data_IF_871014275177
#
_entry.id   IF_871014275177
#
_cell.length_a   1.000
_cell.length_b   1.000
_cell.length_c   1.000
_cell.angle_alpha   90.00
_cell.angle_beta   90.00
_cell.angle_gamma   90.00
#
_symmetry.space_group_name_H-M   'P 1'
#
loop_
_entity.id
_entity.type
_entity.pdbx_description
1 polymer ?
#
# COMPACT_ATOMS: atom_id res chain seq x y z
N UNK A 1 10.72 0.50 -10.33
CA UNK A 1 9.84 0.59 -10.56
C UNK A 1 8.84 2.08 -11.54
N UNK A 2 9.59 3.06 -11.65
CA UNK A 2 9.20 4.28 -12.16
C UNK A 2 8.96 4.04 -13.44
N UNK A 3 9.34 3.39 -14.47
CA UNK A 3 9.33 2.89 -15.61
C UNK A 3 7.96 2.23 -16.35
N UNK A 4 7.99 1.47 -14.96
CA UNK A 4 6.58 0.45 -15.07
C UNK A 4 5.43 1.08 -14.86
N UNK A 5 5.07 2.11 -14.25
CA UNK A 5 4.11 2.98 -13.57
C UNK A 5 4.19 4.03 -14.82
N UNK A 6 5.19 4.66 -16.01
CA UNK A 6 5.12 5.38 -17.18
C UNK A 6 4.94 4.57 -18.09
N UNK A 7 5.12 3.14 -18.38
CA UNK A 7 4.55 2.48 -19.58
C UNK A 7 3.26 1.77 -19.43
N UNK A 8 2.46 1.51 -17.95
CA UNK A 8 0.96 1.32 -18.12
C UNK A 8 0.28 3.25 -18.56
N UNK A 9 0.97 3.95 -18.10
CA UNK A 9 0.45 5.12 -18.29
C UNK A 9 0.14 5.21 -19.97
N UNK A 10 1.46 5.26 -20.75
CA UNK A 10 1.61 5.41 -22.04
C UNK A 10 -0.08 4.52 -22.51
N UNK A 11 0.50 3.23 -22.18
CA UNK A 11 -0.35 2.58 -22.95
C UNK A 11 -1.42 2.11 -22.21
N UNK A 12 -2.04 2.86 -21.48
CA UNK A 12 -3.21 3.14 -20.81
C UNK A 12 -3.85 1.72 -20.52
N UNK A 13 -3.06 0.92 -19.76
CA UNK A 13 -3.60 -0.44 -19.17
C UNK A 13 -4.16 -0.29 -17.88
N UNK A 14 -5.72 -0.68 -17.41
CA UNK A 14 -5.84 -0.34 -16.38
C UNK A 14 -5.09 -1.50 -15.52
N UNK A 15 -5.33 -1.09 -14.07
CA UNK A 15 -4.60 -1.38 -13.12
C UNK A 15 -5.49 -1.64 -11.80
N UNK A 16 -5.02 -2.96 -10.78
CA UNK A 16 -6.09 -3.10 -9.52
C UNK A 16 -6.42 -1.91 -8.79
N UNK A 17 -7.60 -1.76 -8.24
CA UNK A 17 -7.96 -0.70 -7.34
C UNK A 17 -6.65 -0.62 -6.24
N UNK A 18 -6.32 -1.12 -5.62
CA UNK A 18 -5.53 -1.51 -4.63
C UNK A 18 -4.16 -0.66 -4.53
N UNK A 19 -3.76 -0.73 -6.07
CA UNK A 19 -2.27 0.06 -5.95
C UNK A 19 -2.31 1.92 -6.03
N UNK A 20 -3.75 2.45 -6.11
CA UNK A 20 -4.50 3.36 -6.02
C UNK A 20 -4.47 4.25 -4.17
N UNK A 21 -4.07 4.71 -3.99
CA UNK A 21 -4.46 5.61 -2.71
C UNK A 21 -6.09 5.74 -2.38
N UNK A 22 -6.78 4.97 -0.91
CA UNK A 22 -7.56 5.31 -0.61
C UNK A 22 -8.25 5.47 0.56
N UNK A 23 -9.33 5.58 1.38
CA UNK A 23 -10.06 5.76 2.28
C UNK A 23 -9.76 4.63 2.99
N UNK A 24 -8.67 3.70 3.74
CA UNK A 24 -9.08 2.04 4.09
C UNK A 24 -9.11 2.07 5.51
N UNK A 25 -9.78 1.02 6.23
CA UNK A 25 -9.65 0.39 7.68
C UNK A 25 -8.46 0.16 8.11
N UNK A 26 -7.29 0.20 8.70
CA UNK A 26 -6.09 -0.54 8.56
C UNK A 26 -6.06 -0.70 10.34
N UNK A 27 -5.12 -1.63 10.50
CA UNK A 27 -4.52 -1.71 12.01
C UNK A 27 -3.22 -1.43 11.94
N UNK A 28 -2.56 -0.82 13.25
CA UNK A 28 -0.79 -1.02 13.31
C UNK A 28 -0.43 -2.24 13.61
N UNK A 29 -0.25 -3.14 13.10
CA UNK A 29 0.67 -4.49 13.84
C UNK A 29 2.23 -4.51 13.33
N UNK A 30 3.05 -4.61 13.92
CA UNK A 30 4.92 -4.77 14.17
C UNK A 30 4.67 -3.51 13.52
N UNK A 31 4.47 -2.47 12.93
CA UNK A 31 4.80 -1.47 12.19
C UNK A 31 4.41 -1.50 11.14
N UNK A 32 3.79 -2.53 10.56
CA UNK A 32 2.72 -2.79 9.44
C UNK A 32 1.38 -2.39 9.40
N UNK A 33 0.87 -1.06 8.28
CA UNK A 33 -0.46 -0.92 8.16
C UNK A 33 -1.22 -2.23 7.40
N UNK A 34 -2.17 -3.14 8.55
CA UNK A 34 -2.61 -4.02 7.84
C UNK A 34 -3.92 -3.97 7.39
N UNK A 35 -4.65 -3.74 6.02
CA UNK A 35 -5.69 -3.40 5.64
C UNK A 35 -6.97 -4.43 6.19
N UNK A 36 -8.35 -4.15 7.22
CA UNK A 36 -9.13 -4.72 7.39
C UNK A 36 -10.25 -4.73 6.85
N UNK A 37 -10.09 -5.74 6.09
CA UNK A 37 -11.16 -5.87 4.56
C UNK A 37 -12.13 -7.46 4.77
N UNK A 38 -11.57 -8.07 5.41
CA UNK A 38 -12.03 -9.59 5.79
C UNK A 38 -12.56 -10.00 7.09
N UNK A 39 -13.51 -10.63 7.38
CA UNK A 39 -13.69 -10.93 9.02
C UNK A 39 -12.87 -12.10 9.39
N UNK A 40 -12.27 -12.69 8.60
CA UNK A 40 -11.53 -14.08 9.27
C UNK A 40 -10.00 -12.79 10.04
N UNK A 41 -9.86 -11.67 9.54
CA UNK A 41 -8.99 -11.00 10.41
C UNK A 41 -9.31 -10.26 12.13
N UNK A 42 -8.46 -11.28 13.19
CA UNK A 42 -8.60 -10.97 14.26
C UNK A 42 -8.19 -9.90 14.98
N UNK A 43 -8.62 -9.28 15.72
CA UNK A 43 -7.80 -8.47 16.32
C UNK A 43 -7.16 -8.89 17.47
N UNK A 44 -5.94 -8.31 17.75
CA UNK A 44 -5.30 -8.95 19.03
C UNK A 44 -5.17 -7.29 19.81
N UNK A 45 -5.56 -8.07 21.46
CA UNK A 45 -5.96 -7.11 22.25
C UNK A 45 -5.27 -5.64 22.05
N UNK A 46 -5.51 -4.47 22.40
CA UNK A 46 -4.87 -3.09 22.21
C UNK A 46 -5.14 -2.65 20.49
N UNK A 47 -5.44 -3.47 19.29
CA UNK A 47 -5.43 -2.66 18.19
C UNK A 47 -6.57 -2.21 17.86
N UNK A 48 -6.29 -0.80 17.22
CA UNK A 48 -7.60 -0.50 16.60
C UNK A 48 -7.24 -0.03 15.40
N UNK A 49 -8.88 -0.28 14.76
CA UNK A 49 -9.19 -0.23 13.55
C UNK A 49 -8.87 1.82 13.02
N UNK A 50 -8.25 1.87 12.40
CA UNK A 50 -7.63 3.53 12.05
C UNK A 50 -8.49 3.48 10.18
N UNK A 51 -9.21 4.67 10.19
CA UNK A 51 -9.61 4.84 8.61
C UNK A 51 -8.40 5.57 8.24
N UNK A 52 -7.28 5.37 7.23
CA UNK A 52 -6.43 5.82 6.39
C UNK A 52 -5.69 5.95 5.16
N UNK A 53 -5.43 6.79 4.56
CA UNK A 53 -5.09 7.07 3.03
C UNK A 53 -4.14 6.36 2.48
N UNK A 54 -4.51 5.17 2.16
CA UNK A 54 -3.14 3.68 1.83
C UNK A 54 -3.20 3.08 0.55
N UNK A 55 -2.40 2.86 -0.44
CA UNK A 55 -2.11 2.21 -1.43
C UNK A 55 -1.56 1.08 -1.00
N UNK A 56 -1.25 -0.03 -1.41
CA UNK A 56 -0.29 -1.72 -2.18
C UNK A 56 0.93 -1.06 -2.91
N UNK A 57 2.07 -1.24 -2.62
CA UNK A 57 2.90 -1.32 -3.45
C UNK A 57 2.94 -2.50 -4.55
N UNK A 58 3.08 -3.70 -3.19
CA UNK A 58 2.90 -4.95 -3.75
C UNK A 58 1.64 -5.52 -3.81
N UNK A 59 1.46 -6.83 -4.54
CA UNK A 59 -0.19 -7.43 -3.30
C UNK A 59 -0.08 -8.85 -3.79
N UNK A 60 0.55 -9.58 -2.44
CA UNK A 60 0.68 -10.99 -2.15
C UNK A 60 -0.72 -11.23 -1.55
N UNK A 61 -0.25 -12.36 -0.54
CA UNK A 61 -1.21 -12.85 0.21
C UNK A 61 -2.05 -12.15 1.20
N UNK A 62 -3.36 -12.00 1.39
CA UNK A 62 -3.75 -11.54 2.63
C UNK A 62 -3.55 -12.37 3.90
N UNK A 63 -2.97 -11.66 4.97
CA UNK A 63 -2.69 -10.44 5.21
C UNK A 63 -1.29 -9.82 5.19
N UNK A 64 -0.27 -10.55 4.61
CA UNK A 64 1.11 -10.03 4.66
C UNK A 64 0.91 -9.26 3.97
N UNK A 65 0.42 -8.18 3.39
CA UNK A 65 0.85 -7.68 2.66
C UNK A 65 0.57 -6.10 3.18
N UNK A 66 1.55 -5.43 3.61
CA UNK A 66 1.86 -4.09 3.97
C UNK A 66 1.05 -3.12 3.60
N UNK A 67 -0.01 -2.31 3.82
CA UNK A 67 -0.24 -1.08 3.15
C UNK A 67 0.64 0.29 3.34
N UNK A 68 0.96 1.22 2.48
CA UNK A 68 1.12 2.15 2.75
C UNK A 68 1.03 3.13 2.85
N UNK A 69 0.74 4.46 3.64
CA UNK A 69 0.17 5.81 3.68
C UNK A 69 0.43 6.17 2.34
N UNK A 70 -0.78 6.78 1.50
CA UNK A 70 -0.06 7.84 0.05
C UNK A 70 -1.48 8.87 0.23
N UNK A 71 -1.80 9.92 -0.73
CA UNK A 71 -2.04 10.56 -1.00
C UNK A 71 -2.58 10.31 -2.93
N UNK A 72 -1.50 9.25 -3.46
CA UNK A 72 -1.87 9.04 -4.92
C UNK A 72 -2.71 8.01 -4.83
N UNK A 73 -3.90 8.67 -5.29
CA UNK A 73 -5.25 8.16 -5.40
C UNK A 73 -5.44 8.17 -7.25
N UNK A 74 -4.63 8.47 -8.33
CA UNK A 74 -4.82 8.13 -9.77
C UNK A 74 -3.17 7.62 -10.09
N UNK A 75 -2.88 7.34 -11.11
CA UNK A 75 -1.93 6.85 -11.74
C UNK A 75 -0.76 7.37 -11.91
N UNK A 76 -1.59 8.98 -12.62
CA UNK A 76 0.11 10.15 -12.46
C UNK A 76 0.25 10.71 -11.00
N UNK A 77 -0.68 10.25 -10.14
CA UNK A 77 -0.25 10.47 -8.47
C UNK A 77 0.79 9.97 -8.06
N UNK A 78 0.60 8.31 -8.21
CA UNK A 78 2.03 7.66 -7.97
C UNK A 78 2.95 8.02 -8.87
N UNK A 79 2.91 8.01 -9.92
CA UNK A 79 4.24 8.79 -10.89
C UNK A 79 4.64 9.65 -10.12
N UNK A 80 4.00 11.02 -9.42
CA UNK A 80 4.50 12.11 -9.09
C UNK A 80 5.28 11.96 -7.86
N UNK A 81 4.09 10.50 -6.69
CA UNK A 81 4.75 10.79 -5.45
C UNK A 81 5.90 9.82 -5.58
N UNK A 82 6.25 8.75 -6.49
CA UNK A 82 7.45 8.38 -6.67
C UNK A 82 9.06 9.05 -7.39
N UNK A 83 8.75 10.02 -7.82
CA UNK A 83 9.36 11.08 -8.05
C UNK A 83 10.35 11.94 -7.14
N UNK A 84 8.94 12.04 -6.02
CA UNK A 84 9.46 12.90 -4.94
C UNK A 84 9.80 11.70 -3.87
N UNK A 85 9.38 10.90 -3.95
CA UNK A 85 9.62 9.75 -2.70
C UNK A 85 11.31 9.15 -3.19
N UNK A 86 12.17 9.54 -1.73
CA UNK A 86 13.49 9.21 -1.67
C UNK A 86 13.80 8.03 -0.97
N UNK A 87 12.61 7.41 -0.87
CA UNK A 87 12.53 5.73 -0.08
C UNK A 87 12.51 4.78 -1.29
N UNK A 88 13.30 3.79 -1.28
CA UNK A 88 12.89 2.81 -1.95
C UNK A 88 11.97 1.55 -1.61
N UNK A 89 10.94 0.86 -2.57
CA UNK A 89 10.29 0.26 -2.64
C UNK A 89 10.05 -1.32 -1.55
N UNK A 90 11.60 -0.87 -1.10
CA UNK A 90 11.95 -2.42 0.28
C UNK A 90 11.34 -2.10 1.53
N UNK A 91 10.96 -0.49 1.77
CA UNK A 91 10.59 -0.75 2.99
C UNK A 91 9.28 -1.24 3.32
N UNK A 92 9.15 -2.17 4.25
CA UNK A 92 7.63 -2.88 4.61
C UNK A 92 7.91 -3.77 4.98
N UNK A 93 9.12 -4.60 4.42
CA UNK A 93 8.92 -6.23 4.51
C UNK A 93 9.33 -6.57 6.13
N UNK A 94 8.48 -7.36 6.80
CA UNK A 94 9.01 -8.50 7.97
C UNK A 94 10.07 -8.75 7.92
N UNK A 95 10.89 -9.44 7.16
CA UNK A 95 12.14 -9.81 6.91
C UNK A 95 13.53 -8.97 6.94
N UNK A 96 13.47 -7.77 7.27
CA UNK A 96 14.30 -7.03 6.99
C UNK A 96 14.80 -6.45 8.75
N UNK A 97 14.89 -7.62 9.30
CA UNK A 97 15.72 -7.41 10.86
C UNK A 97 16.81 -8.10 10.50
N UNK A 98 18.22 -7.13 10.57
CA UNK A 98 19.57 -7.78 10.86
C UNK A 98 20.20 -6.84 12.06
#
# INVERSE_FOLDING_TARGET
>A
ELDIWQYIYLENIEIVPLYLADKRPVVERDGMLIMVDDDRMELQPGEVIEEKSVRFRTLGCYPLTGAIESEANTLTGIIEEMLVATSSERQGRAIDHD
#
